data_IF_646383990310
#
_entry.id   IF_646383990310
#
_cell.length_a   1.000
_cell.length_b   1.000
_cell.length_c   1.000
_cell.angle_alpha   90.00
_cell.angle_beta   90.00
_cell.angle_gamma   90.00
#
_symmetry.space_group_name_H-M   'P 1'
#
loop_
_entity.id
_entity.type
_entity.pdbx_description
1 polymer ?
#
# COMPACT_ATOMS: atom_id res chain seq x y z
N UNK A 1 21.17 12.49 -38.17
CA UNK A 1 19.84 12.12 -37.62
C UNK A 1 20.10 12.39 -35.84
N UNK A 2 19.48 12.91 -35.49
CA UNK A 2 20.26 13.30 -33.90
C UNK A 2 19.35 12.40 -32.89
N UNK A 3 20.49 11.29 -32.42
CA UNK A 3 19.53 10.95 -31.44
C UNK A 3 18.98 11.88 -29.90
N UNK A 4 17.79 11.65 -29.77
CA UNK A 4 17.10 12.05 -28.73
C UNK A 4 17.39 11.08 -27.59
N UNK A 5 18.09 11.91 -26.42
CA UNK A 5 18.50 11.22 -25.50
C UNK A 5 17.19 11.70 -24.46
N UNK A 6 16.29 10.78 -24.38
CA UNK A 6 15.48 10.58 -23.21
C UNK A 6 15.99 11.02 -21.69
N UNK A 7 15.72 11.84 -21.28
CA UNK A 7 15.86 12.18 -19.77
C UNK A 7 15.00 10.97 -19.00
N UNK A 8 15.72 10.06 -18.64
CA UNK A 8 15.28 9.17 -17.91
C UNK A 8 15.49 9.69 -16.16
N UNK A 9 14.26 10.17 -15.86
CA UNK A 9 14.06 10.87 -14.71
C UNK A 9 13.93 9.23 -13.61
N UNK A 10 14.70 8.70 -13.42
CA UNK A 10 15.20 7.53 -12.55
C UNK A 10 14.77 7.86 -11.28
N UNK A 11 13.23 7.92 -10.39
CA UNK A 11 13.19 8.75 -9.01
C UNK A 11 14.16 7.63 -8.60
N UNK A 12 15.17 7.95 -7.48
CA UNK A 12 15.85 6.65 -6.84
C UNK A 12 15.26 6.51 -5.76
N UNK A 13 15.06 5.21 -5.42
CA UNK A 13 14.74 4.87 -4.04
C UNK A 13 14.99 5.60 -2.64
N UNK A 14 13.68 6.07 -2.29
CA UNK A 14 13.34 6.45 -0.80
C UNK A 14 12.30 5.70 -0.40
N UNK A 15 12.68 4.31 0.26
CA UNK A 15 12.29 3.59 1.48
C UNK A 15 11.93 4.96 2.67
N UNK A 16 10.88 5.29 2.47
CA UNK A 16 10.73 6.67 3.32
C UNK A 16 9.34 6.35 3.96
N UNK A 17 9.10 5.55 5.33
CA UNK A 17 8.22 5.40 6.29
C UNK A 17 7.16 6.13 5.44
N UNK A 18 5.78 5.77 4.83
CA UNK A 18 4.79 6.53 4.62
C UNK A 18 3.66 6.56 5.34
N UNK A 19 3.99 8.03 6.12
CA UNK A 19 3.26 8.59 6.73
C UNK A 19 2.81 9.78 6.29
N UNK A 20 3.03 9.77 5.01
CA UNK A 20 2.38 11.68 4.31
C UNK A 20 1.53 10.95 3.02
N UNK A 21 0.68 11.36 2.80
CA UNK A 21 -0.31 11.35 1.88
C UNK A 21 -1.46 10.69 1.69
N UNK A 22 -2.53 10.45 2.77
CA UNK A 22 -3.73 10.63 2.34
C UNK A 22 -3.92 11.54 2.24
N UNK A 23 -4.30 12.12 0.99
CA UNK A 23 -5.23 13.18 0.27
C UNK A 23 -5.68 12.77 -0.89
N UNK A 24 -7.15 12.26 -0.40
CA UNK A 24 -7.89 11.74 -1.42
C UNK A 24 -8.40 12.83 -2.65
N UNK A 25 -8.55 12.59 -4.01
CA UNK A 25 -8.82 13.10 -4.96
C UNK A 25 -10.30 14.03 -4.57
N UNK A 26 -10.01 15.37 -4.86
CA UNK A 26 -10.85 16.00 -4.67
C UNK A 26 -12.42 16.24 -4.43
N UNK A 27 -12.83 16.14 -3.67
CA UNK A 27 -14.06 16.47 -3.66
C UNK A 27 -14.16 18.06 -3.53
N UNK A 28 -14.86 18.58 -4.62
CA UNK A 28 -14.48 20.26 -5.26
C UNK A 28 -15.50 20.85 -3.76
N UNK A 29 -14.97 21.55 -2.84
CA UNK A 29 -15.37 22.47 -1.88
C UNK A 29 -16.90 22.97 -2.25
N UNK A 30 -18.19 22.72 -1.98
CA UNK A 30 -19.03 23.16 -2.24
C UNK A 30 -19.52 24.79 -1.89
N UNK A 31 -18.19 25.32 -1.22
CA UNK A 31 -18.21 26.90 -1.34
C UNK A 31 -16.84 26.98 -1.62
N UNK A 32 -16.28 28.14 -2.97
CA UNK A 32 -15.15 28.40 -3.32
C UNK A 32 -14.65 29.06 -2.17
N UNK A 33 -13.41 29.11 -1.58
CA UNK A 33 -12.69 30.15 -1.24
C UNK A 33 -12.88 31.82 -1.46
N UNK A 34 -13.27 32.30 -0.81
CA UNK A 34 -13.14 33.85 -0.70
C UNK A 34 -11.64 34.43 -1.36
N UNK A 35 -12.04 35.08 -2.68
CA UNK A 35 -10.72 35.79 -2.99
C UNK A 35 -10.05 36.31 -1.87
N UNK A 36 -8.34 36.59 -2.28
CA UNK A 36 -7.64 36.66 -1.15
C UNK A 36 -8.14 38.44 -1.36
N UNK A 37 -8.61 39.18 -0.13
CA UNK A 37 -8.61 40.50 -0.01
C UNK A 37 -7.94 41.09 1.35
N UNK A 38 -6.66 41.44 1.16
CA UNK A 38 -5.67 42.27 2.53
C UNK A 38 -5.98 41.90 4.00
N UNK A 39 -4.33 41.47 4.28
CA UNK A 39 -4.03 41.48 5.38
C UNK A 39 -4.93 41.89 6.13
N UNK A 40 -6.19 40.95 7.32
CA UNK A 40 -6.83 41.44 8.28
C UNK A 40 -6.46 40.20 9.37
N UNK A 41 -6.27 40.72 10.62
CA UNK A 41 -6.31 39.39 11.62
C UNK A 41 -8.02 38.99 11.70
N UNK A 42 -8.24 37.88 10.58
CA UNK A 42 -9.47 37.00 10.81
C UNK A 42 -9.29 36.29 12.09
N UNK A 43 -10.03 36.28 13.07
CA UNK A 43 -10.32 35.28 13.80
C UNK A 43 -11.15 34.37 13.14
N UNK A 44 -10.74 33.18 13.27
CA UNK A 44 -11.52 32.03 12.25
C UNK A 44 -11.94 31.24 13.85
N UNK A 45 -13.12 30.61 13.73
CA UNK A 45 -14.28 30.59 14.55
C UNK A 45 -14.51 28.84 14.46
N UNK A 46 -14.38 27.92 14.89
CA UNK A 46 -14.77 26.88 14.44
C UNK A 46 -16.41 26.13 15.49
N UNK A 47 -17.15 26.17 15.26
CA UNK A 47 -18.53 26.02 15.86
C UNK A 47 -19.08 24.23 15.24
N UNK A 48 -18.31 23.31 15.88
CA UNK A 48 -18.39 22.11 16.03
C UNK A 48 -18.47 21.79 17.53
N UNK A 49 -19.02 20.75 17.83
CA UNK A 49 -19.76 20.10 18.90
C UNK A 49 -18.17 18.67 19.12
N UNK A 50 -17.93 18.59 20.16
CA UNK A 50 -16.64 17.56 20.04
C UNK A 50 -17.14 15.97 20.10
N UNK A 51 -16.72 15.39 19.54
CA UNK A 51 -17.06 13.36 19.22
C UNK A 51 -17.63 13.32 20.91
N UNK A 52 -18.29 12.20 21.03
CA UNK A 52 -18.54 11.40 22.50
C UNK A 52 -17.20 10.54 22.08
N UNK A 53 -16.70 10.37 23.42
CA UNK A 53 -15.43 9.68 23.53
C UNK A 53 -15.69 8.61 24.51
N UNK A 54 -15.36 7.08 24.60
CA UNK A 54 -15.27 6.49 25.86
C UNK A 54 -14.18 6.67 26.63
N UNK A 55 -14.49 6.47 27.82
CA UNK A 55 -13.86 6.71 28.91
C UNK A 55 -12.38 5.89 29.09
N UNK A 56 -12.18 4.81 28.04
CA UNK A 56 -11.02 3.90 28.20
C UNK A 56 -11.33 3.06 26.69
N UNK A 57 -10.27 2.61 26.27
CA UNK A 57 -9.72 2.34 24.78
C UNK A 57 -8.79 1.00 25.24
N UNK A 58 -9.32 -0.25 24.28
CA UNK A 58 -7.96 -1.56 24.57
C UNK A 58 -6.92 -1.01 23.80
N UNK A 59 -5.90 -1.13 24.18
CA UNK A 59 -4.83 -1.13 23.73
C UNK A 59 -4.03 -2.32 23.70
N UNK A 60 -3.83 -2.48 22.21
CA UNK A 60 -3.54 -3.21 21.36
C UNK A 60 -1.78 -3.69 21.18
N UNK A 61 -1.48 -4.67 21.86
CA UNK A 61 0.43 -4.99 21.51
C UNK A 61 0.49 -6.11 20.24
N UNK A 62 1.61 -5.70 19.32
CA UNK A 62 2.09 -6.81 18.59
C UNK A 62 2.55 -7.85 18.96
N UNK A 63 2.26 -9.20 18.71
CA UNK A 63 3.09 -10.25 19.07
C UNK A 63 4.14 -10.77 18.21
N UNK A 64 4.75 -10.63 19.00
CA UNK A 64 6.63 -10.98 17.98
C UNK A 64 6.29 -12.16 17.68
N UNK A 65 7.13 -12.00 16.13
CA UNK A 65 7.26 -13.23 15.50
C UNK A 65 9.00 -12.98 15.35
N UNK A 66 9.37 -13.81 14.91
CA UNK A 66 10.30 -14.67 14.33
C UNK A 66 10.76 -15.68 13.22
N UNK A 67 10.52 -15.08 12.26
CA UNK A 67 10.58 -16.32 10.90
C UNK A 67 12.35 -16.85 10.87
N UNK A 68 11.99 -18.07 10.78
CA UNK A 68 13.31 -18.71 10.33
C UNK A 68 13.45 -18.97 9.28
N UNK A 69 14.68 -19.33 8.47
CA UNK A 69 15.16 -19.66 6.89
C UNK A 69 14.29 -20.57 6.21
N UNK A 70 13.62 -21.78 6.99
CA UNK A 70 12.86 -22.60 6.35
C UNK A 70 11.37 -22.52 6.14
N UNK A 71 11.00 -21.49 7.20
CA UNK A 71 9.68 -20.72 7.37
C UNK A 71 9.28 -19.78 5.80
N UNK A 72 11.00 -19.17 5.19
CA UNK A 72 11.38 -18.60 4.26
C UNK A 72 10.83 -19.10 3.39
N UNK A 73 11.57 -20.11 3.32
CA UNK A 73 10.99 -21.33 2.03
C UNK A 73 10.07 -21.60 1.67
N UNK A 74 9.14 -21.81 2.97
CA UNK A 74 7.77 -22.44 3.17
C UNK A 74 6.95 -21.61 2.39
N UNK A 75 7.03 -20.37 2.95
CA UNK A 75 6.72 -19.32 1.98
C UNK A 75 6.61 -18.94 0.67
N UNK A 76 8.12 -19.10 -0.14
CA UNK A 76 8.02 -19.07 -1.56
C UNK A 76 7.19 -20.37 -1.92
N UNK A 77 7.43 -21.07 -1.31
CA UNK A 77 6.71 -22.67 -1.96
C UNK A 77 4.88 -22.21 -2.06
N UNK A 78 4.53 -21.31 -1.13
CA UNK A 78 2.96 -20.99 -1.48
C UNK A 78 3.08 -20.38 -2.77
N UNK A 79 4.16 -19.52 -3.06
CA UNK A 79 4.21 -18.71 -4.20
C UNK A 79 3.81 -19.70 -5.85
N UNK A 80 4.51 -21.06 -5.39
CA UNK A 80 5.34 -21.79 -6.81
C UNK A 80 6.50 -20.95 -6.96
N UNK A 81 7.06 -20.47 -6.20
CA UNK A 81 8.59 -20.07 -6.46
C UNK A 81 9.45 -21.46 -6.04
N UNK A 82 10.72 -21.12 -6.75
CA UNK A 82 11.95 -22.51 -6.51
C UNK A 82 13.36 -21.44 -6.59
N UNK A 83 13.91 -21.83 -6.23
CA UNK A 83 15.34 -21.25 -5.67
C UNK A 83 16.01 -21.16 -4.52
N UNK A 84 17.13 -21.02 -4.25
CA UNK A 84 17.84 -20.25 -3.02
C UNK A 84 16.96 -18.85 -2.20
N UNK A 85 16.82 -19.05 -1.50
CA UNK A 85 16.49 -17.39 -0.46
C UNK A 85 18.21 -17.04 -0.23
N UNK A 86 18.08 -15.65 -0.15
CA UNK A 86 19.64 -14.98 0.46
C UNK A 86 19.03 -14.06 1.36
N UNK A 87 19.88 -13.83 2.87
CA UNK A 87 19.61 -12.96 3.52
C UNK A 87 20.12 -11.74 2.70
N UNK A 88 19.82 -10.56 2.66
CA UNK A 88 19.70 -9.27 2.16
C UNK A 88 19.97 -8.12 3.30
N UNK A 89 19.54 -8.15 3.95
CA UNK A 89 19.82 -6.96 5.29
C UNK A 89 19.52 -7.32 6.44
N UNK A 90 20.38 -7.44 7.37
CA UNK A 90 20.61 -8.30 8.78
C UNK A 90 19.77 -7.08 9.56
N UNK A 91 19.64 -5.64 8.85
CA UNK A 91 18.56 -5.17 9.78
C UNK A 91 17.73 -5.35 9.90
N UNK A 92 16.58 -5.16 8.85
CA UNK A 92 15.50 -5.55 8.41
C UNK A 92 15.40 -7.10 8.26
N UNK A 93 16.09 -8.11 8.33
CA UNK A 93 15.96 -9.41 8.60
C UNK A 93 15.24 -10.20 7.38
N UNK A 94 15.97 -9.11 6.13
CA UNK A 94 15.43 -9.47 4.68
C UNK A 94 16.02 -10.71 4.08
N UNK A 95 14.84 -11.81 3.29
CA UNK A 95 15.40 -12.92 3.09
C UNK A 95 14.81 -12.43 1.57
N UNK A 96 15.15 -12.61 0.38
CA UNK A 96 14.85 -12.42 -0.44
C UNK A 96 15.45 -14.11 -1.44
N UNK A 97 14.21 -14.28 -2.22
CA UNK A 97 14.27 -15.49 -3.18
C UNK A 97 13.82 -14.94 -4.45
N UNK A 98 14.45 -15.15 -5.80
CA UNK A 98 13.93 -15.20 -7.16
C UNK A 98 13.96 -16.22 -7.63
N UNK A 99 13.05 -16.31 -8.23
CA UNK A 99 13.00 -17.60 -9.31
C UNK A 99 13.23 -17.29 -10.75
N UNK A 100 14.58 -17.14 -11.09
CA UNK A 100 14.91 -16.63 -12.70
C UNK A 100 14.36 -17.63 -13.70
N UNK A 101 13.96 -19.21 -13.24
CA UNK A 101 13.79 -19.93 -14.30
C UNK A 101 11.93 -19.93 -14.60
N UNK A 102 11.10 -18.66 -14.23
CA UNK A 102 9.94 -17.82 -14.38
C UNK A 102 10.45 -16.70 -16.21
N UNK A 103 9.35 -16.45 -16.77
CA UNK A 103 9.21 -15.73 -17.51
C UNK A 103 8.56 -14.79 -17.92
N UNK A 104 8.28 -13.51 -17.49
CA UNK A 104 8.99 -12.85 -16.35
C UNK A 104 9.80 -13.60 -15.23
N UNK A 105 10.44 -12.87 -14.53
CA UNK A 105 11.01 -13.36 -13.08
C UNK A 105 10.13 -12.88 -11.97
N UNK A 106 9.88 -14.13 -10.99
CA UNK A 106 9.29 -13.86 -10.12
C UNK A 106 9.92 -13.73 -8.54
N UNK A 107 9.51 -13.15 -7.62
CA UNK A 107 10.20 -12.48 -6.66
C UNK A 107 9.40 -12.84 -5.41
N UNK A 108 9.87 -13.22 -4.06
CA UNK A 108 9.11 -12.78 -2.87
C UNK A 108 10.76 -12.67 -2.03
N UNK A 109 10.17 -11.26 -1.04
CA UNK A 109 11.19 -10.65 0.41
C UNK A 109 10.27 -10.99 1.36
N UNK A 110 10.79 -11.91 2.63
CA UNK A 110 10.55 -12.22 3.74
C UNK A 110 11.17 -11.39 4.78
N UNK A 111 10.63 -10.81 5.56
CA UNK A 111 11.12 -9.88 6.82
C UNK A 111 11.00 -10.62 8.22
N UNK A 112 12.26 -11.46 8.54
CA UNK A 112 12.26 -12.14 9.40
C UNK A 112 11.88 -11.23 10.81
N UNK A 113 12.00 -10.39 10.98
CA UNK A 113 11.43 -9.90 12.35
C UNK A 113 10.52 -8.74 12.56
N UNK A 114 10.10 -8.37 11.11
CA UNK A 114 8.64 -8.48 10.92
C UNK A 114 7.09 -9.35 10.90
N UNK A 115 7.95 -10.26 10.39
CA UNK A 115 6.66 -10.73 9.73
C UNK A 115 6.42 -10.68 7.73
N UNK A 116 6.87 -9.99 8.05
CA UNK A 116 6.62 -9.09 6.32
C UNK A 116 6.55 -9.87 5.20
N UNK A 117 5.34 -10.31 4.20
CA UNK A 117 5.60 -10.89 2.97
C UNK A 117 5.88 -10.15 1.74
N UNK A 118 6.20 -9.93 0.83
CA UNK A 118 6.42 -8.86 -0.49
C UNK A 118 6.69 -10.09 -1.78
N UNK A 119 5.92 -10.11 -2.54
CA UNK A 119 5.85 -10.75 -3.57
C UNK A 119 5.76 -9.97 -5.01
N UNK A 120 6.25 -9.76 -5.84
CA UNK A 120 6.54 -9.43 -6.53
C UNK A 120 6.62 -10.08 -8.28
N UNK A 121 6.36 -9.71 -9.35
CA UNK A 121 6.92 -9.88 -10.70
C UNK A 121 6.82 -8.63 -11.20
N UNK A 122 8.32 -7.65 -11.12
CA UNK A 122 8.55 -6.47 -11.42
C UNK A 122 8.50 -6.22 -12.54
N UNK A 123 8.35 -7.05 -13.64
CA UNK A 123 8.31 -6.27 -14.59
C UNK A 123 6.58 -6.00 -15.36
N UNK A 124 5.72 -6.62 -15.06
CA UNK A 124 4.39 -6.44 -14.57
C UNK A 124 3.68 -5.09 -13.97
N UNK A 125 4.29 -5.25 -12.81
CA UNK A 125 4.13 -4.02 -11.71
C UNK A 125 4.83 -2.83 -11.83
N UNK A 126 6.09 -2.83 -12.43
CA UNK A 126 6.71 -1.55 -12.75
C UNK A 126 7.01 -2.07 -14.12
N UNK A 127 6.72 -1.78 -15.28
CA UNK A 127 6.98 -2.29 -16.72
C UNK A 127 7.54 -0.98 -16.96
N UNK A 128 8.80 -1.04 -17.95
CA UNK A 128 9.70 0.07 -18.33
C UNK A 128 8.88 0.97 -19.27
N UNK A 129 8.13 0.30 -20.00
CA UNK A 129 7.40 0.69 -20.88
C UNK A 129 6.22 0.30 -21.40
N UNK A 130 5.18 1.00 -22.00
CA UNK A 130 3.85 0.61 -21.57
C UNK A 130 2.77 1.58 -22.74
N UNK A 131 2.54 0.63 -24.03
CA UNK A 131 2.23 1.41 -25.27
C UNK A 131 1.08 1.37 -25.57
N UNK A 132 0.04 0.39 -24.79
CA UNK A 132 -1.54 0.19 -24.86
C UNK A 132 -1.89 0.02 -22.88
N UNK A 133 -3.37 0.53 -23.35
CA UNK A 133 -3.58 0.39 -22.18
C UNK A 133 -3.85 -1.03 -21.22
N UNK A 134 -4.00 -1.60 -20.41
CA UNK A 134 -4.01 -2.96 -19.68
C UNK A 134 -5.43 -3.09 -19.08
N UNK A 135 -5.87 -4.03 -20.14
CA UNK A 135 -7.58 -4.64 -19.48
C UNK A 135 -7.41 -4.38 -17.77
N UNK A 136 -7.25 -3.80 -17.35
CA UNK A 136 -7.40 -4.34 -15.41
C UNK A 136 -9.08 -4.58 -15.12
N UNK A 137 -8.84 -5.40 -14.47
CA UNK A 137 -10.33 -6.06 -13.94
C UNK A 137 -11.66 -4.30 -12.94
N UNK A 138 -13.05 -4.71 -13.20
CA UNK A 138 -13.56 -3.86 -12.89
C UNK A 138 -13.26 -3.91 -10.89
N UNK A 139 -13.45 -3.32 -9.39
CA UNK A 139 -13.55 -3.23 -8.73
C UNK A 139 -13.78 -4.64 -7.67
N UNK A 140 -15.01 -5.06 -8.32
CA UNK A 140 -16.10 -6.19 -7.83
C UNK A 140 -14.99 -7.07 -7.94
N UNK A 141 -14.21 -7.84 -9.62
CA UNK A 141 -13.68 -8.63 -9.97
C UNK A 141 -12.21 -8.50 -9.43
N UNK A 142 -11.53 -7.21 -9.25
CA UNK A 142 -10.09 -7.27 -8.31
C UNK A 142 -10.20 -7.91 -6.95
N UNK A 143 -11.42 -7.28 -6.69
CA UNK A 143 -11.70 -7.84 -5.12
C UNK A 143 -11.93 -10.00 -4.79
N UNK A 144 -12.20 -9.92 -5.75
CA UNK A 144 -12.68 -10.91 -5.91
C UNK A 144 -11.44 -12.33 -6.24
N UNK A 145 -10.43 -11.66 -7.23
CA UNK A 145 -9.06 -12.15 -7.73
C UNK A 145 -7.94 -12.38 -6.56
N UNK A 146 -8.00 -10.99 -5.37
CA UNK A 146 -6.79 -10.76 -4.47
C UNK A 146 -7.78 -11.86 -3.52
N UNK A 147 -8.91 -11.72 -3.24
CA UNK A 147 -9.27 -12.56 -1.92
C UNK A 147 -8.86 -14.29 -2.26
N UNK A 148 -8.82 -14.87 -3.47
CA UNK A 148 -8.69 -16.24 -4.03
C UNK A 148 -7.15 -16.18 -4.02
N UNK A 149 -6.38 -15.36 -4.45
CA UNK A 149 -5.10 -15.02 -4.52
C UNK A 149 -4.66 -15.84 -2.81
N UNK A 150 -5.27 -14.48 -1.80
CA UNK A 150 -4.78 -14.96 -0.56
C UNK A 150 -4.74 -15.79 -0.07
N UNK A 151 -6.34 -16.62 -0.21
CA UNK A 151 -6.34 -18.02 0.17
C UNK A 151 -5.54 -18.68 -0.30
N UNK A 152 -5.70 -18.76 -1.41
CA UNK A 152 -4.94 -20.13 -2.24
C UNK A 152 -3.07 -20.32 -2.21
N UNK A 153 -2.63 -18.92 -1.56
CA UNK A 153 -1.06 -18.63 -1.42
C UNK A 153 -1.19 -18.34 0.50
N UNK A 154 -2.24 -18.79 0.94
CA UNK A 154 -1.89 -18.90 2.41
C UNK A 154 -1.69 -17.36 3.16
N UNK A 155 -2.17 -16.34 2.21
CA UNK A 155 -2.17 -15.33 2.70
C UNK A 155 -3.32 -14.35 3.30
N UNK A 156 -4.42 -15.44 3.68
CA UNK A 156 -5.21 -14.80 4.62
C UNK A 156 -4.99 -14.48 5.72
N UNK A 157 -5.66 -13.57 5.94
CA UNK A 157 -5.59 -12.67 7.48
C UNK A 157 -7.31 -12.88 7.93
N UNK A 158 -7.45 -13.21 9.00
CA UNK A 158 -9.25 -13.54 9.18
C UNK A 158 -10.17 -12.29 9.92
N UNK A 159 -9.38 -11.14 10.27
CA UNK A 159 -9.64 -9.76 10.24
C UNK A 159 -9.58 -8.64 9.43
N UNK A 160 -8.76 -9.09 8.31
CA UNK A 160 -8.90 -8.65 6.90
C UNK A 160 -10.11 -8.03 6.38
N UNK A 161 -10.02 -6.98 6.05
CA UNK A 161 -11.21 -6.72 4.89
C UNK A 161 -10.71 -5.52 4.32
N UNK A 162 -11.35 -6.42 2.43
CA UNK A 162 -11.14 -4.84 1.61
C UNK A 162 -11.62 -3.34 2.19
N UNK A 163 -10.53 -2.31 2.15
CA UNK A 163 -11.09 -1.01 2.52
C UNK A 163 -11.20 -0.16 1.39
N UNK A 164 -10.12 -0.30 0.42
CA UNK A 164 -9.95 0.49 -0.99
C UNK A 164 -9.59 -0.36 -2.08
N UNK A 165 -10.57 0.13 -3.17
CA UNK A 165 -9.93 -1.01 -4.72
C UNK A 165 -10.00 0.58 -5.65
N UNK A 166 -8.31 0.52 -5.96
CA UNK A 166 -8.11 2.01 -6.63
C UNK A 166 -6.78 1.74 -7.67
N UNK A 167 -6.85 2.59 -8.70
CA UNK A 167 -5.50 2.31 -9.54
C UNK A 167 -4.50 2.44 -8.80
N UNK A 168 -3.29 1.93 -8.82
CA UNK A 168 -2.14 2.08 -7.77
C UNK A 168 -1.05 2.31 -8.22
N UNK A 169 -0.85 2.19 -9.75
CA UNK A 169 0.48 2.58 -10.68
C UNK A 169 -0.01 3.26 -12.03
N UNK A 170 0.23 4.27 -12.34
CA UNK A 170 0.54 4.86 -13.75
C UNK A 170 1.65 5.75 -14.31
N UNK A 171 1.50 5.73 -15.76
CA UNK A 171 2.22 5.97 -16.80
C UNK A 171 1.84 6.29 -17.56
N UNK A 172 2.78 7.93 -17.60
CA UNK A 172 2.39 9.35 -18.16
C UNK A 172 3.25 9.89 -19.37
N UNK A 173 2.81 9.93 -20.45
CA UNK A 173 3.29 10.96 -21.31
C UNK A 173 3.14 12.56 -21.71
N UNK A 174 4.49 13.09 -20.90
CA UNK A 174 4.34 14.78 -20.86
C UNK A 174 4.67 15.07 -21.91
N UNK A 175 4.36 16.41 -22.45
CA UNK A 175 4.82 17.45 -23.37
C UNK A 175 5.06 18.46 -22.52
N UNK A 176 6.14 18.81 -23.31
CA UNK A 176 7.33 19.68 -21.82
C UNK A 176 6.24 21.04 -22.06
N UNK A 177 6.22 21.69 -20.49
CA UNK A 177 5.85 23.06 -20.25
C UNK A 177 3.90 22.71 -20.78
N UNK A 178 3.37 21.39 -20.44
CA UNK A 178 2.07 21.00 -20.59
C UNK A 178 1.35 20.99 -19.21
N UNK A 179 0.35 21.49 -19.01
CA UNK A 179 -0.44 21.10 -17.66
C UNK A 179 -1.31 19.94 -17.22
N UNK A 180 -1.09 18.76 -18.29
CA UNK A 180 -1.72 17.59 -18.25
C UNK A 180 -1.13 16.73 -19.27
N UNK A 181 -1.15 15.63 -18.99
CA UNK A 181 -0.55 14.30 -19.41
C UNK A 181 -1.14 13.95 -21.15
N UNK A 182 -0.02 14.15 -22.35
CA UNK A 182 -0.52 13.81 -23.83
C UNK A 182 -1.49 12.63 -23.55
N UNK A 183 -0.96 11.18 -22.68
CA UNK A 183 -1.48 9.88 -23.14
C UNK A 183 -1.11 9.71 -21.05
N UNK A 184 -2.11 9.10 -20.66
CA UNK A 184 -2.07 8.46 -18.78
C UNK A 184 -2.82 7.06 -19.03
N UNK A 185 -1.66 5.83 -18.63
CA UNK A 185 -2.13 4.72 -18.66
C UNK A 185 -2.19 3.59 -17.32
N UNK A 186 -3.24 3.37 -16.79
CA UNK A 186 -3.58 2.98 -15.57
C UNK A 186 -2.50 1.11 -15.59
N UNK A 187 -1.93 1.51 -14.79
CA UNK A 187 -0.86 -0.06 -14.84
C UNK A 187 -1.20 -1.20 -14.44
N UNK A 188 -1.72 -1.14 -13.42
CA UNK A 188 -2.14 -2.38 -11.59
C UNK A 188 -3.18 -1.59 -11.11
N UNK A 189 -3.61 -2.35 -10.56
CA UNK A 189 -4.75 -1.90 -9.10
C UNK A 189 -4.81 -2.31 -8.23
N UNK A 190 -4.83 -2.44 -7.15
CA UNK A 190 -4.65 -2.42 -5.89
C UNK A 190 -5.91 -2.79 -5.50
N UNK A 191 -5.84 -4.01 -4.19
CA UNK A 191 -6.89 -4.32 -3.74
C UNK A 191 -6.59 -3.82 -2.41
N UNK A 192 -6.86 -3.00 -1.73
CA UNK A 192 -5.53 -2.77 0.03
C UNK A 192 -7.02 -3.52 0.81
N UNK A 193 -6.31 -4.02 1.64
CA UNK A 193 -6.97 -4.49 3.29
C UNK A 193 -6.12 -3.84 4.43
N UNK A 194 -7.37 -3.67 5.79
CA UNK A 194 -7.12 -3.04 6.56
C UNK A 194 -8.32 -3.83 7.96
N UNK A 195 -8.05 -4.05 8.91
CA UNK A 195 -8.82 -4.12 10.12
C UNK A 195 -9.23 -3.11 10.74
N UNK A 196 -10.21 -3.49 11.53
CA UNK A 196 -10.86 -2.90 12.85
C UNK A 196 -11.03 -3.81 13.98
N UNK A 197 -10.11 -2.84 15.14
CA UNK A 197 -10.48 -3.65 16.27
C UNK A 197 -11.15 -2.51 17.26
N UNK A 198 -12.26 -3.19 17.85
CA UNK A 198 -13.31 -2.45 18.79
C UNK A 198 -14.09 -1.57 17.62
N UNK A 199 -14.39 -1.47 16.72
CA UNK A 199 -14.87 -0.67 15.67
C UNK A 199 -14.43 0.17 15.12
N UNK A 200 -13.09 0.59 15.64
CA UNK A 200 -12.05 1.22 15.45
C UNK A 200 -11.02 1.10 14.27
N UNK A 201 -11.05 1.98 12.85
CA UNK A 201 -10.23 1.76 11.67
C UNK A 201 -8.88 1.74 12.60
N UNK A 202 -8.21 0.32 11.76
CA UNK A 202 -6.22 0.54 12.37
C UNK A 202 -5.62 0.89 10.92
N UNK A 203 -4.59 2.24 11.45
CA UNK A 203 -3.52 3.14 10.57
C UNK A 203 -2.55 2.33 10.39
N UNK A 204 -1.89 2.16 9.49
CA UNK A 204 -0.60 1.94 9.66
C UNK A 204 -0.19 0.25 9.77
N UNK A 205 -1.64 -0.26 9.47
CA UNK A 205 -1.41 -1.94 9.43
C UNK A 205 -2.55 -2.10 8.40
N UNK A 206 -1.82 -2.03 7.14
CA UNK A 206 -2.55 -1.91 5.90
C UNK A 206 -1.87 -3.35 4.48
N UNK A 207 -2.62 -3.90 4.15
CA UNK A 207 -1.57 -4.44 2.93
C UNK A 207 -2.32 -4.92 1.57
N UNK A 208 -1.86 -4.21 0.53
CA UNK A 208 -2.41 -4.61 -0.76
C UNK A 208 -1.89 -5.47 -2.00
N UNK A 209 -2.96 -6.63 -2.52
CA UNK A 209 -2.55 -7.17 -3.75
C UNK A 209 -2.78 -6.61 -4.95
N UNK A 210 -1.70 -6.73 -5.88
CA UNK A 210 -1.99 -5.93 -6.84
C UNK A 210 -1.65 -6.55 -8.21
N UNK A 211 -2.69 -6.35 -8.92
CA UNK A 211 -3.58 -6.56 -10.54
C UNK A 211 -2.72 -5.79 -11.17
N UNK A 212 -2.42 -6.78 -12.65
CA UNK A 212 -1.53 -5.97 -13.76
C UNK A 212 -3.24 -6.50 -14.77
N UNK A 213 -2.77 -6.64 -16.09
CA UNK A 213 -3.56 -6.97 -17.15
C UNK A 213 -4.27 -8.36 -16.87
N UNK A 214 -5.01 -7.86 -17.56
CA UNK A 214 -6.29 -9.32 -17.66
C UNK A 214 -6.95 -9.64 -16.19
N UNK A 215 -6.51 -9.30 -15.35
CA UNK A 215 -6.51 -9.27 -13.24
C UNK A 215 -5.39 -10.08 -12.98
N UNK A 216 -4.07 -10.56 -13.62
CA UNK A 216 -3.31 -11.15 -13.33
C UNK A 216 -3.05 -10.42 -11.58
N UNK A 217 -2.39 -11.33 -10.62
CA UNK A 217 -1.83 -11.00 -9.19
C UNK A 217 -0.40 -10.82 -9.77
N UNK A 218 0.14 -9.36 -10.02
CA UNK A 218 2.15 -9.29 -10.02
C UNK A 218 2.18 -8.81 -9.25
N UNK A 219 1.46 -8.39 -7.96
CA UNK A 219 2.60 -8.27 -6.49
C UNK A 219 1.30 -8.62 -5.16
N UNK A 220 2.01 -8.35 -4.13
CA UNK A 220 1.42 -8.60 -3.01
C UNK A 220 2.64 -7.35 -2.25
N UNK A 221 2.11 -6.85 -1.06
CA UNK A 221 2.38 -6.14 0.13
C UNK A 221 1.86 -6.11 1.35
N UNK A 222 2.64 -7.46 1.80
CA UNK A 222 1.55 -7.62 3.66
C UNK A 222 2.61 -7.25 4.24
N UNK A 223 2.19 -6.06 5.59
CA UNK A 223 2.86 -5.37 6.57
C UNK A 223 2.05 -5.93 7.76
N UNK A 224 1.16 -7.37 7.92
CA UNK A 224 0.37 -7.54 8.59
C UNK A 224 0.75 -8.14 10.06
N UNK A 225 0.69 -7.84 11.19
CA UNK A 225 1.24 -7.81 12.66
C UNK A 225 0.05 -8.65 13.43
N UNK A 226 0.43 -9.81 14.01
CA UNK A 226 -0.91 -10.44 15.16
C UNK A 226 -0.84 -9.49 15.84
N UNK A 227 -2.01 -9.12 16.88
CA UNK A 227 -2.31 -8.36 17.65
C UNK A 227 -2.81 -9.20 18.56
N UNK A 228 -2.37 -8.64 20.15
CA UNK A 228 -3.71 -9.31 21.36
C UNK A 228 -3.66 -7.98 22.37
N UNK A 229 -4.52 -8.04 22.93
CA UNK A 229 -4.84 -6.53 23.67
C UNK A 229 -4.03 -6.75 24.91
N UNK A 230 -3.56 -5.53 25.68
CA UNK A 230 -2.58 -5.79 26.46
C UNK A 230 -3.02 -4.43 27.42
N UNK A 231 -4.69 -4.41 28.00
CA UNK A 231 -4.89 -3.38 29.12
C UNK A 231 -5.69 -2.17 28.30
N UNK A 232 -5.86 -1.53 28.80
CA UNK A 232 -6.91 -0.46 28.75
C UNK A 232 -6.15 1.06 28.78
N UNK A 233 -6.72 1.74 28.12
CA UNK A 233 -5.72 3.52 28.42
C UNK A 233 -6.68 4.29 27.95
N UNK A 234 -6.92 5.33 28.68
CA UNK A 234 -7.50 6.84 28.71
C UNK A 234 -7.35 7.26 27.74
N UNK A 235 -7.78 7.98 26.60
CA UNK A 235 -7.31 9.33 26.25
C UNK A 235 -7.49 10.56 26.66
N UNK A 236 -6.75 11.32 26.35
CA UNK A 236 -7.14 12.92 26.64
C UNK A 236 -8.45 13.19 25.83
N UNK A 237 -8.89 14.27 26.83
CA UNK A 237 -10.18 15.20 26.23
C UNK A 237 -9.84 15.45 24.95
N UNK A 238 -10.91 15.70 24.49
CA UNK A 238 -11.14 16.05 23.11
C UNK A 238 -10.45 17.98 23.37
N UNK A 239 -11.32 18.48 24.24
CA UNK A 239 -10.22 19.56 24.50
C UNK A 239 -9.20 20.02 24.93
N UNK A 240 -8.57 19.07 25.72
CA UNK A 240 -7.24 19.02 26.12
C UNK A 240 -6.10 18.97 24.78
N UNK A 241 -7.01 18.16 23.89
CA UNK A 241 -5.82 17.83 22.45
C UNK A 241 -6.07 19.07 22.08
N UNK A 242 -6.55 20.06 21.77
CA UNK A 242 -6.51 21.72 21.09
C UNK A 242 -5.45 22.50 21.39
N UNK A 243 -4.73 22.75 23.01
CA UNK A 243 -3.54 22.91 23.12
C UNK A 243 -2.36 22.69 22.80
#
# INVERSE_FOLDING_TARGET
MPRKIGALVCLALAIIARCAWVLGQGQTPANPLPAVAGAGEGTYSLATEFPEVQDSYTLYRVVPVTITEDRVREIAEWFGLSGESKAVSEVTGEFLLVDVSKEPEEQVSVYAHSGAVAYHILDLELPTEVTQQPDLPTNAEAEKIALAFLEKNGMKSPDARVVKTEVNQKQEVWKSGGSEPEVSYDITKAVRFGRSLDGLPVYGDEFAAILGDGGEVVGLAKTWREVAPDGNVSLRSPEEGKQ
#
